data_IF_959150156679
#
_entry.id   IF_959150156679
#
_cell.length_a   1.000
_cell.length_b   1.000
_cell.length_c   1.000
_cell.angle_alpha   90.00
_cell.angle_beta   90.00
_cell.angle_gamma   90.00
#
_symmetry.space_group_name_H-M   'P 1'
#
loop_
_entity.id
_entity.type
_entity.pdbx_description
1 polymer ?
#
# COMPACT_ATOMS: atom_id res chain seq x y z
N UNK A 1 -2.70 -16.19 20.57
CA UNK A 1 -0.79 -16.45 20.98
C UNK A 1 0.23 -15.43 20.65
N UNK A 2 -0.13 -15.26 19.19
CA UNK A 2 0.83 -14.17 18.62
C UNK A 2 0.55 -12.56 19.38
N UNK A 3 -0.78 -11.96 19.50
CA UNK A 3 -0.72 -10.50 19.92
C UNK A 3 -0.09 -10.84 21.64
N UNK A 4 -0.61 -11.75 22.07
CA UNK A 4 -0.90 -11.75 23.91
C UNK A 4 0.81 -12.24 24.19
N UNK A 5 1.77 -12.66 23.28
CA UNK A 5 2.62 -12.53 23.67
C UNK A 5 3.56 -11.57 23.64
N UNK A 6 3.49 -10.31 22.50
CA UNK A 6 3.53 -8.98 22.03
C UNK A 6 2.82 -7.81 22.21
N UNK A 7 2.46 -7.90 24.21
CA UNK A 7 1.67 -6.78 24.04
C UNK A 7 1.96 -5.48 24.39
N UNK A 8 3.73 -5.06 24.07
CA UNK A 8 4.81 -3.79 23.58
C UNK A 8 4.08 -3.20 22.28
N UNK A 9 4.16 -4.65 21.81
CA UNK A 9 3.22 -3.56 20.27
C UNK A 9 2.28 -3.20 19.69
N UNK A 10 2.32 -2.10 19.31
CA UNK A 10 1.26 -1.34 19.03
C UNK A 10 0.58 -1.74 17.24
N UNK A 11 1.84 -1.94 16.28
CA UNK A 11 1.51 -2.29 14.93
C UNK A 11 1.91 -3.86 14.43
N UNK A 12 0.84 -4.48 13.96
CA UNK A 12 1.56 -5.44 13.28
C UNK A 12 1.03 -5.42 12.10
N UNK A 13 2.06 -5.76 11.05
CA UNK A 13 2.11 -6.14 9.60
C UNK A 13 1.33 -7.99 9.72
N UNK A 14 0.16 -8.02 9.20
CA UNK A 14 -0.11 -9.68 8.98
C UNK A 14 0.18 -10.25 7.18
N UNK A 15 0.51 -10.51 7.06
CA UNK A 15 0.66 -11.70 6.05
C UNK A 15 -0.29 -12.06 5.33
N UNK A 16 -0.75 -12.29 4.13
CA UNK A 16 -1.73 -12.86 3.43
C UNK A 16 -1.57 -13.67 2.04
N UNK A 17 -2.20 -14.11 1.63
CA UNK A 17 -2.06 -14.96 0.38
C UNK A 17 -2.63 -14.25 -0.50
N UNK A 18 -2.37 -13.78 -1.90
CA UNK A 18 -3.26 -13.30 -3.03
C UNK A 18 -4.08 -14.87 -3.90
N UNK A 19 -5.25 -14.40 -4.13
CA UNK A 19 -6.11 -15.06 -4.56
C UNK A 19 -7.07 -14.31 -6.08
N UNK A 20 -6.67 -14.84 -7.30
CA UNK A 20 -7.66 -14.16 -8.11
C UNK A 20 -8.78 -14.16 -7.50
N UNK A 21 -9.52 -13.20 -7.79
CA UNK A 21 -11.20 -13.36 -7.49
C UNK A 21 -11.89 -14.47 -9.10
N UNK A 22 -11.53 -14.67 -10.18
CA UNK A 22 -12.10 -15.23 -11.24
C UNK A 22 -11.37 -16.91 -10.86
N UNK A 23 -10.62 -17.03 -9.94
CA UNK A 23 -10.49 -18.31 -9.36
C UNK A 23 -12.11 -19.04 -8.80
N UNK A 24 -12.93 -18.29 -7.97
CA UNK A 24 -13.58 -18.02 -7.19
C UNK A 24 -15.33 -18.24 -7.83
N UNK A 25 -15.35 -17.81 -9.13
CA UNK A 25 -16.44 -17.85 -9.86
C UNK A 25 -16.84 -19.46 -10.38
N UNK A 26 -15.75 -20.42 -10.35
CA UNK A 26 -16.17 -21.18 -10.32
C UNK A 26 -16.30 -22.49 -9.17
N UNK A 27 -16.52 -22.09 -7.58
CA UNK A 27 -16.77 -22.54 -7.17
C UNK A 27 -17.97 -22.37 -6.06
N UNK A 28 -19.01 -22.92 -5.20
CA UNK A 28 -20.13 -23.61 -5.01
C UNK A 28 -20.34 -22.33 -4.29
N UNK A 29 -21.16 -21.11 -3.73
CA UNK A 29 -21.63 -20.78 -2.43
C UNK A 29 -22.75 -21.48 -1.09
N UNK A 30 -21.85 -21.37 -0.10
CA UNK A 30 -21.08 -21.00 0.73
C UNK A 30 -19.71 -21.64 0.16
N UNK A 31 -18.40 -20.85 0.45
CA UNK A 31 -17.21 -21.46 0.30
C UNK A 31 -16.73 -22.98 0.73
N UNK A 32 -16.22 -23.73 0.55
CA UNK A 32 -15.77 -25.09 1.60
C UNK A 32 -14.39 -25.02 0.97
N UNK A 33 -13.41 -24.34 2.28
CA UNK A 33 -12.30 -24.44 2.47
C UNK A 33 -11.21 -25.32 2.42
N UNK A 34 -12.16 -26.41 2.28
CA UNK A 34 -11.34 -27.76 1.89
C UNK A 34 -10.77 -27.96 0.22
N UNK A 35 -11.81 -27.38 -0.29
CA UNK A 35 -11.63 -27.18 -1.97
C UNK A 35 -10.02 -26.23 -2.33
N UNK A 36 -10.13 -25.31 -0.97
CA UNK A 36 -8.54 -24.35 -1.46
C UNK A 36 -7.27 -25.36 -1.22
N UNK A 37 -7.47 -25.99 -0.39
CA UNK A 37 -5.98 -27.19 -0.19
C UNK A 37 -5.40 -27.00 -1.23
N UNK A 38 -5.51 -27.34 -2.59
CA UNK A 38 -4.90 -27.60 -3.39
C UNK A 38 -4.94 -26.25 -4.70
N UNK A 39 -5.17 -25.37 -4.38
CA UNK A 39 -5.13 -24.03 -4.61
C UNK A 39 -3.21 -23.40 -4.73
N UNK A 40 -2.58 -23.30 -5.28
CA UNK A 40 -0.85 -22.32 -4.99
C UNK A 40 -0.88 -21.07 -4.99
N UNK A 41 -1.39 -20.76 -3.28
CA UNK A 41 -1.62 -19.41 -3.17
C UNK A 41 0.02 -18.68 -3.08
N UNK A 42 -0.02 -17.30 -3.39
CA UNK A 42 1.32 -17.08 -3.66
C UNK A 42 1.54 -15.88 -2.84
N UNK A 43 2.47 -15.81 -1.11
CA UNK A 43 2.64 -15.10 -0.44
C UNK A 43 2.74 -13.77 -0.76
N UNK A 44 2.38 -12.80 -0.23
CA UNK A 44 2.19 -11.01 -0.19
C UNK A 44 3.73 -10.71 -0.02
N UNK A 45 3.77 -11.62 1.24
CA UNK A 45 5.48 -11.10 1.43
C UNK A 45 6.48 -11.84 1.25
N UNK A 46 8.06 -11.62 1.19
CA UNK A 46 9.01 -12.45 1.19
C UNK A 46 9.39 -12.81 2.66
N UNK A 47 9.05 -11.62 3.66
CA UNK A 47 8.99 -12.53 4.94
C UNK A 47 8.75 -14.08 5.35
N UNK A 48 10.28 -14.60 5.77
CA UNK A 48 9.91 -16.11 6.09
C UNK A 48 9.74 -16.15 8.05
N UNK A 49 10.09 -15.31 8.61
CA UNK A 49 9.83 -15.41 10.05
C UNK A 49 9.42 -14.14 10.70
N UNK A 50 8.79 -14.23 11.82
CA UNK A 50 8.10 -13.45 12.91
C UNK A 50 9.49 -12.92 12.98
N UNK A 51 9.06 -11.81 13.69
CA UNK A 51 10.35 -10.36 13.65
C UNK A 51 9.89 -9.34 14.19
N UNK A 52 10.40 -8.97 15.38
CA UNK A 52 10.20 -7.41 16.08
C UNK A 52 10.75 -6.41 15.16
N UNK A 53 10.79 -5.68 15.16
CA UNK A 53 10.96 -4.31 14.41
C UNK A 53 10.54 -2.96 14.18
N UNK A 54 11.12 -2.36 14.27
CA UNK A 54 10.57 -0.35 14.07
C UNK A 54 9.59 -0.47 12.70
N UNK A 55 8.91 0.50 13.21
CA UNK A 55 7.48 0.74 12.30
C UNK A 55 8.38 0.94 10.60
N UNK A 56 9.81 1.63 10.41
CA UNK A 56 9.99 2.12 9.06
C UNK A 56 10.63 0.92 8.44
N UNK A 57 11.05 -0.14 9.23
CA UNK A 57 11.15 -1.54 8.71
C UNK A 57 10.48 -2.39 7.85
N UNK A 58 9.21 -2.20 8.09
CA UNK A 58 8.10 -2.69 7.61
C UNK A 58 7.42 -2.22 6.40
N UNK A 59 7.99 -0.93 6.13
CA UNK A 59 7.85 -0.29 4.69
C UNK A 59 8.83 -0.33 4.25
N UNK A 60 8.80 -1.78 3.74
CA UNK A 60 9.72 -2.22 2.56
C UNK A 60 8.98 -2.67 1.78
N UNK A 61 9.62 -3.06 0.09
CA UNK A 61 8.79 -4.07 -1.02
C UNK A 61 9.49 -5.06 -0.88
N UNK A 62 10.06 -5.69 0.08
CA UNK A 62 10.34 -7.01 0.95
C UNK A 62 9.72 -7.18 1.42
N UNK A 63 9.01 -6.45 2.20
CA UNK A 63 7.93 -6.86 2.86
C UNK A 63 6.45 -7.36 2.31
N UNK A 64 6.40 -6.17 1.93
CA UNK A 64 4.94 -5.77 0.77
C UNK A 64 4.96 -5.08 0.78
N UNK A 65 4.75 -4.47 -0.91
CA UNK A 65 4.56 -3.44 -1.70
C UNK A 65 2.89 -2.70 -1.60
N UNK A 66 2.14 -3.75 -1.01
CA UNK A 66 0.81 -3.85 -0.83
C UNK A 66 0.74 -2.82 0.24
N UNK A 67 1.58 -3.23 1.51
CA UNK A 67 1.62 -2.40 3.08
C UNK A 67 1.64 -1.06 2.55
N UNK A 68 2.24 -0.54 1.60
CA UNK A 68 2.74 1.00 1.60
C UNK A 68 0.99 1.72 1.51
N UNK A 69 -0.20 1.26 1.07
CA UNK A 69 -0.99 1.83 0.79
C UNK A 69 -2.57 0.92 1.59
N UNK A 70 -2.03 -0.16 2.21
CA UNK A 70 -3.14 -1.28 2.21
C UNK A 70 -3.46 -1.76 3.83
N UNK A 71 -4.70 -0.84 4.61
CA UNK A 71 -5.14 -1.31 5.84
C UNK A 71 -5.27 -2.60 5.93
N UNK A 72 -5.50 -3.84 5.37
CA UNK A 72 -6.12 -5.39 5.24
C UNK A 72 -4.97 -5.81 5.57
N UNK A 73 -3.73 -5.70 5.53
CA UNK A 73 -2.41 -6.10 5.67
C UNK A 73 -1.85 -5.69 7.43
N UNK A 74 -2.60 -5.11 7.77
CA UNK A 74 -2.26 -4.73 9.93
C UNK A 74 -3.51 -5.06 10.60
N UNK A 75 -2.98 -4.96 11.81
CA UNK A 75 -3.52 -5.08 12.85
C UNK A 75 -2.87 -3.82 13.60
N UNK A 76 -3.61 -2.46 14.61
CA UNK A 76 -2.96 -1.88 15.05
C UNK A 76 -4.14 -1.39 15.96
N UNK A 77 -3.57 -0.47 17.16
CA UNK A 77 -3.69 0.13 18.22
C UNK A 77 -5.30 1.20 17.67
N UNK A 78 -6.54 0.99 18.05
CA UNK A 78 -7.52 1.24 17.34
C UNK A 78 -7.80 2.46 18.18
N UNK A 79 -7.20 2.75 19.37
CA UNK A 79 -7.23 4.63 20.15
C UNK A 79 -5.87 5.49 20.04
N UNK A 80 -4.75 4.68 19.11
CA UNK A 80 -3.68 5.51 18.86
C UNK A 80 -4.16 6.14 17.18
N UNK A 81 -4.83 5.17 16.59
CA UNK A 81 -4.88 5.58 14.99
C UNK A 81 -6.14 6.42 15.22
N UNK A 82 -7.25 6.31 16.16
CA UNK A 82 -8.04 7.27 16.26
C UNK A 82 -7.82 9.16 16.47
N UNK A 83 -7.05 9.03 17.53
CA UNK A 83 -5.90 10.19 17.78
C UNK A 83 -5.23 10.55 16.86
N UNK A 84 -4.68 9.96 15.60
CA UNK A 84 -3.94 10.29 14.20
C UNK A 84 -4.71 10.72 13.52
N UNK A 85 -6.40 10.79 13.56
CA UNK A 85 -7.44 11.19 12.46
C UNK A 85 -6.90 12.82 12.39
N UNK A 86 -6.33 13.54 13.30
CA UNK A 86 -6.20 15.39 12.92
C UNK A 86 -5.16 15.23 12.22
N UNK A 87 -3.98 14.77 11.70
CA UNK A 87 -3.33 15.14 10.20
C UNK A 87 -4.24 14.77 8.64
N UNK A 88 -5.47 14.69 9.08
CA UNK A 88 -5.92 14.90 7.26
C UNK A 88 -7.09 15.72 7.61
N UNK A 89 -6.61 16.22 6.00
CA UNK A 89 -7.66 17.68 6.18
C UNK A 89 -9.01 16.96 5.86
N UNK A 90 -9.99 17.58 6.38
CA UNK A 90 -11.62 17.30 6.79
C UNK A 90 -12.32 17.90 4.86
N UNK A 91 -11.84 18.57 4.29
CA UNK A 91 -12.44 18.36 2.96
C UNK A 91 -11.62 17.89 2.05
N UNK A 92 -11.14 17.05 2.51
CA UNK A 92 -10.41 16.57 0.94
C UNK A 92 -10.64 14.96 1.28
N UNK A 93 -10.90 14.52 2.69
CA UNK A 93 -11.24 13.24 2.95
C UNK A 93 -13.00 13.19 2.45
N UNK A 94 -13.36 14.48 2.63
CA UNK A 94 -15.12 14.20 2.16
C UNK A 94 -15.50 14.95 0.52
N UNK A 95 -14.11 14.89 -0.22
CA UNK A 95 -14.58 14.66 -1.71
C UNK A 95 -14.59 13.52 -2.06
N UNK A 96 -16.00 12.94 -3.08
CA UNK A 96 -16.06 12.08 -3.10
C UNK A 96 -15.98 11.31 -4.46
N UNK A 97 -14.49 12.35 -5.05
CA UNK A 97 -14.36 12.00 -6.42
C UNK A 97 -13.52 10.54 -6.08
N UNK A 98 -13.42 9.90 -6.72
CA UNK A 98 -12.02 8.86 -6.49
C UNK A 98 -10.92 8.85 -6.46
N UNK A 99 -10.23 8.89 -5.22
CA UNK A 99 -8.70 9.09 -4.96
C UNK A 99 -8.37 10.09 -6.10
N UNK A 100 -9.02 11.62 -5.85
CA UNK A 100 -8.95 12.91 -6.28
C UNK A 100 -7.73 13.73 -5.99
N UNK A 101 -7.77 13.53 -4.22
CA UNK A 101 -6.39 14.04 -3.69
C UNK A 101 -5.73 13.05 -2.61
N UNK A 102 -4.54 13.36 -2.49
CA UNK A 102 -3.92 12.46 -1.34
C UNK A 102 -4.43 12.08 -0.47
N UNK A 103 -5.02 13.20 0.66
CA UNK A 103 -5.90 12.14 1.78
C UNK A 103 -7.06 11.42 1.52
N UNK A 104 -8.08 11.44 0.37
CA UNK A 104 -8.94 10.47 0.71
C UNK A 104 -8.14 9.19 -0.32
N UNK A 105 -7.25 9.40 -0.78
CA UNK A 105 -6.21 7.84 -1.25
C UNK A 105 -5.71 6.95 -0.22
N UNK A 106 -4.85 8.01 0.29
CA UNK A 106 -3.28 7.70 1.10
C UNK A 106 -3.95 8.02 2.55
N UNK A 107 -5.13 8.11 2.88
CA UNK A 107 -5.41 8.42 4.47
C UNK A 107 -4.94 7.33 5.36
N UNK A 108 -5.09 6.01 4.98
CA UNK A 108 -4.89 4.77 5.89
C UNK A 108 -2.95 5.07 6.33
N UNK A 109 -2.20 5.18 5.09
CA UNK A 109 -0.94 5.36 5.15
C UNK A 109 -0.68 6.63 6.32
N UNK A 110 -0.79 7.49 5.63
CA UNK A 110 -0.76 8.78 6.62
C UNK A 110 -1.02 9.22 7.97
N UNK A 111 -2.02 8.25 8.05
CA UNK A 111 -2.55 8.13 9.51
C UNK A 111 -1.32 7.42 10.01
N UNK A 112 -0.97 6.07 9.55
CA UNK A 112 -0.25 4.66 10.17
C UNK A 112 0.92 5.86 10.45
N UNK A 113 1.65 6.30 9.41
CA UNK A 113 2.66 6.28 9.99
C UNK A 113 2.84 7.54 10.43
N UNK A 114 1.82 8.86 11.11
CA UNK A 114 2.05 9.58 12.02
C UNK A 114 1.98 8.99 13.35
N UNK A 115 1.25 8.28 13.35
CA UNK A 115 1.12 7.96 14.83
C UNK A 115 1.72 6.26 15.11
N UNK A 116 2.58 5.61 14.33
CA UNK A 116 3.62 4.50 14.28
C UNK A 116 4.79 4.43 14.39
N UNK A 117 5.10 5.79 13.89
CA UNK A 117 6.50 6.28 13.23
C UNK A 117 8.03 5.85 14.43
N UNK A 118 7.31 5.84 15.36
CA UNK A 118 8.45 5.64 16.75
C UNK A 118 8.29 4.18 17.46
N UNK A 119 7.12 3.88 16.87
CA UNK A 119 6.46 2.39 17.22
C UNK A 119 7.39 0.96 17.35
N UNK A 120 7.59 -0.04 17.88
CA UNK A 120 7.77 -1.46 17.78
C UNK A 120 6.28 -1.62 16.80
N UNK A 121 6.84 -2.84 15.90
CA UNK A 121 6.22 -3.00 14.87
C UNK A 121 6.10 -4.51 14.82
N UNK A 122 5.27 -5.69 14.54
CA UNK A 122 5.43 -6.85 14.54
C UNK A 122 5.68 -7.48 13.03
N UNK A 123 6.38 -8.03 12.19
CA UNK A 123 5.97 -8.35 11.01
C UNK A 123 5.53 -10.60 11.29
N UNK A 124 4.24 -10.81 11.33
CA UNK A 124 4.01 -11.95 10.71
C UNK A 124 3.83 -12.54 9.61
N UNK A 125 4.67 -13.51 9.68
CA UNK A 125 5.53 -13.60 7.83
C UNK A 125 4.16 -14.83 7.93
N UNK A 126 3.67 -15.53 8.78
CA UNK A 126 2.88 -16.41 8.49
C UNK A 126 1.52 -16.06 7.62
N UNK A 127 0.91 -16.54 6.47
CA UNK A 127 -0.20 -15.82 6.28
C UNK A 127 -1.23 -16.21 6.69
N UNK A 128 -2.39 -15.23 7.07
CA UNK A 128 -3.19 -15.41 8.17
C UNK A 128 -4.92 -15.23 7.51
N UNK A 129 -4.49 -14.32 6.00
CA UNK A 129 -5.82 -13.96 5.48
C UNK A 129 -5.86 -14.18 3.48
N UNK A 130 -6.39 -14.03 3.38
CA UNK A 130 -6.49 -13.96 1.45
C UNK A 130 -6.87 -12.90 0.99
N UNK A 131 -5.62 -12.16 0.02
CA UNK A 131 -6.47 -11.01 -0.52
C UNK A 131 -6.59 -11.79 -2.13
N UNK A 132 -8.23 -10.99 -2.05
CA UNK A 132 -8.46 -11.67 -3.63
C UNK A 132 -8.43 -10.42 -4.65
N UNK A 133 -7.85 -10.70 -5.74
CA UNK A 133 -7.27 -9.48 -6.67
C UNK A 133 -8.24 -10.38 -7.38
N UNK A 134 -8.43 -8.94 -8.88
CA UNK A 134 -9.51 -9.52 -10.00
C UNK A 134 -9.73 -8.07 -10.45
N UNK A 135 -11.02 -8.03 -10.68
CA UNK A 135 -11.76 -7.28 -11.46
C UNK A 135 -12.55 -6.44 -9.76
N UNK A 136 -11.92 -4.93 -9.98
CA UNK A 136 -12.44 -3.92 -9.29
C UNK A 136 -13.04 -2.97 -10.35
N UNK A 137 -14.26 -1.46 -10.15
CA UNK A 137 -14.44 -0.58 -10.65
C UNK A 137 -13.78 0.53 -10.81
N UNK A 138 -12.58 0.32 -9.69
CA UNK A 138 -11.19 1.17 -9.96
C UNK A 138 -10.09 0.95 -10.41
N UNK A 139 -9.64 -0.76 -11.22
CA UNK A 139 -8.64 -0.66 -11.83
C UNK A 139 -8.28 0.27 -12.82
N UNK A 140 -8.81 0.74 -13.40
CA UNK A 140 -8.57 1.67 -14.12
C UNK A 140 -7.34 3.00 -13.53
N UNK A 141 -7.80 3.40 -12.48
CA UNK A 141 -7.00 4.30 -11.93
C UNK A 141 -5.85 3.56 -11.02
N UNK A 142 -5.52 2.53 -10.81
CA UNK A 142 -4.49 1.48 -10.69
C UNK A 142 -2.93 2.45 -10.61
N UNK A 143 -2.83 3.00 -12.19
CA UNK A 143 -1.42 2.90 -12.76
C UNK A 143 -1.52 4.59 -12.43
N UNK A 144 -2.29 5.47 -12.18
CA UNK A 144 -2.26 6.53 -11.08
C UNK A 144 -1.93 6.78 -10.03
N UNK A 145 -2.58 5.50 -9.18
CA UNK A 145 -2.21 5.95 -7.84
C UNK A 145 -0.74 5.16 -7.83
N UNK A 146 -0.63 4.14 -8.60
CA UNK A 146 0.84 4.06 -8.34
C UNK A 146 2.30 4.71 -8.32
N UNK A 147 2.11 5.89 -9.42
CA UNK A 147 2.79 6.53 -9.89
C UNK A 147 2.60 8.07 -9.13
N UNK A 148 1.32 8.16 -8.86
CA UNK A 148 1.48 9.88 -8.35
C UNK A 148 1.18 9.54 -6.80
N UNK A 149 0.46 9.01 -6.43
CA UNK A 149 0.07 8.41 -4.79
C UNK A 149 0.80 7.99 -4.15
N UNK A 150 1.05 6.70 -4.52
CA UNK A 150 2.32 6.41 -3.25
C UNK A 150 3.74 7.14 -3.57
N UNK A 151 3.87 7.40 -4.52
CA UNK A 151 5.37 8.63 -4.12
C UNK A 151 4.95 9.69 -3.82
N UNK A 152 3.55 10.21 -3.44
CA UNK A 152 3.08 11.60 -2.62
C UNK A 152 3.16 11.01 -1.21
N UNK A 153 2.41 9.57 -1.12
CA UNK A 153 2.59 8.87 0.73
C UNK A 153 4.57 8.60 0.87
N UNK A 154 5.30 8.51 -0.17
CA UNK A 154 6.60 8.84 0.15
C UNK A 154 7.18 9.44 0.81
N UNK A 155 6.50 10.85 0.30
CA UNK A 155 7.35 12.31 0.26
C UNK A 155 6.80 12.26 1.90
N UNK A 156 5.78 12.07 1.99
CA UNK A 156 5.21 12.09 3.32
C UNK A 156 6.13 11.29 4.28
N UNK A 157 5.90 10.02 4.13
CA UNK A 157 6.53 9.38 4.91
C UNK A 157 8.37 9.72 5.21
N UNK A 158 8.97 10.29 4.28
CA UNK A 158 9.94 10.67 4.33
C UNK A 158 9.76 12.41 5.53
N UNK A 159 9.14 12.85 5.69
CA UNK A 159 8.93 14.00 6.27
C UNK A 159 8.33 13.66 7.37
N UNK A 160 8.05 12.30 8.11
CA UNK A 160 7.22 11.79 9.50
C UNK A 160 9.02 11.00 9.70
N UNK A 161 10.21 11.07 9.25
CA UNK A 161 11.29 10.45 9.74
C UNK A 161 12.04 9.66 9.49
N UNK A 162 11.24 8.83 8.18
CA UNK A 162 11.78 7.52 7.13
C UNK A 162 13.04 8.07 6.62
N UNK A 163 13.63 7.33 7.03
CA UNK A 163 15.43 7.43 6.30
C UNK A 163 15.37 7.82 5.26
N UNK A 164 16.32 8.71 4.75
CA UNK A 164 17.02 9.44 3.24
C UNK A 164 17.14 8.10 2.47
N UNK A 165 17.56 6.93 2.46
CA UNK A 165 17.93 6.32 2.16
C UNK A 165 16.80 4.96 1.76
N UNK A 166 16.29 4.44 3.06
CA UNK A 166 15.17 4.03 2.95
C UNK A 166 14.14 4.56 2.26
N UNK A 167 13.55 5.88 2.31
CA UNK A 167 13.10 6.74 1.23
C UNK A 167 13.45 6.84 -0.36
N UNK A 168 14.88 7.12 -0.96
CA UNK A 168 15.46 6.70 -2.04
C UNK A 168 15.17 5.49 -2.59
N UNK A 169 15.39 4.47 -2.21
CA UNK A 169 14.91 3.08 -2.11
C UNK A 169 13.58 2.74 -2.70
N UNK A 170 12.42 3.03 -1.72
CA UNK A 170 11.06 2.43 -1.53
C UNK A 170 10.55 3.88 -3.05
N UNK A 171 11.36 5.06 -3.08
CA UNK A 171 10.35 5.53 -4.16
C UNK A 171 10.97 5.50 -5.52
N UNK A 172 12.54 4.60 -5.65
CA UNK A 172 12.45 4.36 -6.85
C UNK A 172 12.08 3.39 -7.27
N UNK A 173 11.90 2.49 -6.60
CA UNK A 173 10.46 1.23 -6.49
C UNK A 173 9.45 1.40 -7.26
N UNK A 174 8.75 2.49 -6.23
CA UNK A 174 7.26 2.61 -6.69
C UNK A 174 7.31 3.48 -7.94
N UNK A 175 8.60 3.96 -8.42
CA UNK A 175 8.63 4.46 -9.80
C UNK A 175 9.32 3.57 -11.14
N UNK A 176 9.24 2.48 -10.80
CA UNK A 176 9.84 1.27 -11.95
C UNK A 176 8.90 1.30 -13.40
N UNK A 177 7.54 1.52 -13.07
CA UNK A 177 6.34 1.01 -14.21
C UNK A 177 6.33 3.02 -15.26
N UNK A 178 6.89 3.53 -14.61
CA UNK A 178 6.61 5.65 -14.20
C UNK A 178 6.04 5.92 -15.54
N UNK A 179 7.07 5.70 -16.73
CA UNK A 179 7.08 6.16 -17.97
C UNK A 179 5.89 5.36 -18.70
N UNK A 180 5.76 3.69 -18.42
CA UNK A 180 4.50 3.48 -19.30
C UNK A 180 3.07 3.51 -18.86
N UNK A 181 2.93 3.70 -17.09
CA UNK A 181 2.11 4.22 -16.48
C UNK A 181 1.74 5.80 -17.17
N UNK A 182 2.65 6.76 -16.95
CA UNK A 182 2.62 8.16 -17.56
C UNK A 182 1.83 8.03 -18.86
N UNK A 183 2.28 7.17 -19.33
CA UNK A 183 1.88 7.34 -20.75
C UNK A 183 0.13 6.82 -21.32
N UNK A 184 0.64 5.90 -20.25
CA UNK A 184 -0.79 5.06 -20.90
C UNK A 184 -1.85 6.05 -19.54
N UNK A 185 -2.03 6.98 -19.01
CA UNK A 185 -2.78 7.48 -18.16
C UNK A 185 -2.73 8.91 -19.15
N UNK A 186 -1.85 9.64 -19.95
CA UNK A 186 -2.23 10.50 -20.45
C UNK A 186 -2.64 10.50 -22.13
N UNK A 187 -2.62 9.12 -22.31
CA UNK A 187 -3.90 8.53 -23.59
C UNK A 187 -4.72 8.40 -23.39
N UNK A 188 -4.69 7.44 -22.06
CA UNK A 188 -6.57 6.67 -21.75
C UNK A 188 -7.43 8.27 -21.53
N UNK A 189 -8.80 7.46 -21.92
CA UNK A 189 -9.96 8.87 -21.31
C UNK A 189 -10.26 8.96 -20.02
N UNK A 190 -11.28 9.30 -19.89
CA UNK A 190 -11.93 8.92 -18.55
C UNK A 190 -11.46 7.95 -17.34
N UNK A 191 -11.71 8.35 -16.17
CA UNK A 191 -11.11 6.97 -15.27
C UNK A 191 -10.09 6.75 -15.41
N UNK A 192 -9.15 7.29 -15.81
CA UNK A 192 -7.85 7.18 -15.93
C UNK A 192 -6.75 7.88 -14.47
N UNK A 193 -7.43 9.07 -14.21
CA UNK A 193 -6.97 10.03 -12.95
C UNK A 193 -5.99 11.03 -13.99
N UNK A 194 -6.36 11.13 -14.84
CA UNK A 194 -5.63 11.83 -15.88
C UNK A 194 -6.07 13.58 -15.88
N UNK A 195 -7.18 13.51 -15.19
CA UNK A 195 -7.82 15.38 -14.52
C UNK A 195 -7.10 15.79 -13.38
N UNK A 196 -6.74 14.61 -12.56
CA UNK A 196 -5.58 15.59 -11.73
C UNK A 196 -4.45 14.93 -11.49
N UNK A 197 -3.51 14.69 -13.08
CA UNK A 197 -2.58 15.17 -13.19
C UNK A 197 -1.78 16.49 -13.30
N UNK A 198 -0.71 16.89 -12.62
CA UNK A 198 -0.37 18.25 -12.91
C UNK A 198 0.88 17.45 -13.51
N UNK A 199 1.34 17.73 -14.96
CA UNK A 199 2.20 17.32 -15.67
C UNK A 199 3.64 18.14 -15.38
N UNK A 200 3.97 19.11 -14.77
CA UNK A 200 5.16 19.85 -14.29
C UNK A 200 5.30 19.12 -12.61
N UNK A 201 4.47 19.15 -12.16
CA UNK A 201 4.64 18.69 -10.61
C UNK A 201 5.24 16.98 -10.53
N UNK A 202 4.84 16.28 -11.20
CA UNK A 202 4.68 14.81 -11.21
C UNK A 202 5.79 14.55 -12.27
N UNK A 203 5.92 14.89 -13.54
CA UNK A 203 6.86 14.26 -14.51
C UNK A 203 8.32 14.86 -13.84
N UNK A 204 8.69 16.35 -14.05
CA UNK A 204 9.71 16.39 -13.93
C UNK A 204 10.16 15.91 -12.67
N UNK A 205 9.68 16.40 -11.65
CA UNK A 205 10.25 15.71 -10.22
C UNK A 205 10.70 14.87 -10.29
N UNK A 206 9.86 13.32 -11.03
CA UNK A 206 10.17 12.47 -11.31
C UNK A 206 11.21 11.71 -12.06
N UNK A 207 12.09 12.66 -12.74
CA UNK A 207 12.88 11.86 -13.65
C UNK A 207 14.57 12.49 -13.21
N UNK A 208 14.58 12.65 -11.59
CA UNK A 208 15.82 12.63 -10.76
C UNK A 208 15.89 10.96 -10.34
N UNK A 209 15.23 9.89 -10.28
CA UNK A 209 15.15 8.43 -9.79
C UNK A 209 15.36 7.37 -11.23
N UNK A 210 16.14 6.59 -10.86
CA UNK A 210 16.78 5.91 -12.35
C UNK A 210 15.52 5.09 -12.81
N UNK A 211 15.00 4.49 -11.40
CA UNK A 211 14.05 3.75 -12.20
C UNK A 211 12.88 3.98 -12.47
N UNK A 212 12.72 5.67 -12.72
CA UNK A 212 11.87 5.96 -13.71
C UNK A 212 11.84 5.92 -15.49
N UNK A 213 13.40 5.89 -15.35
CA UNK A 213 13.98 5.56 -17.33
C UNK A 213 13.65 4.35 -17.39
N UNK A 214 13.42 3.19 -16.42
CA UNK A 214 13.71 1.57 -17.15
C UNK A 214 12.34 1.41 -16.68
N UNK A 215 11.58 0.48 -17.56
CA UNK A 215 10.48 -0.68 -17.44
C UNK A 215 11.04 -2.16 -16.65
N UNK A 216 10.98 -2.18 -15.39
CA UNK A 216 11.66 -3.59 -15.01
C UNK A 216 10.44 -4.32 -15.12
#
# INVERSE_FOLDING_TARGET
>A
KIFEGNIDVDYFFVNSYYLNSSFLKNYSKPFNTTELKNVNLKSISKFKENKKVNFWEVIDPDVSWEFLISIFLCIFNRKMWLNGLNCLSQKDIEDTRVWSNFDNTCFNGKVISTVFKDKKSFICAQPLSVNLIGEREWVSMYDFVEIIRIPELLDYYRSQGMSFWKYVYCKNYALRNFFNFFTKILISGEGSGKQYVNLYKYFFKNLIYPYSWFSI
#
